data_IF_309471093051
#
_entry.id   IF_309471093051
#
_cell.length_a   1.000
_cell.length_b   1.000
_cell.length_c   1.000
_cell.angle_alpha   90.00
_cell.angle_beta   90.00
_cell.angle_gamma   90.00
#
_symmetry.space_group_name_H-M   'P 1'
#
loop_
_entity.id
_entity.type
_entity.pdbx_description
1 polymer ?
#
# COMPACT_ATOMS: atom_id res chain seq x y z
N UNK A 1 18.94 22.76 -23.49
CA UNK A 1 18.55 21.85 -22.67
C UNK A 1 17.68 22.59 -20.91
N UNK A 2 16.60 22.75 -20.74
CA UNK A 2 15.93 23.37 -20.11
C UNK A 2 15.54 22.92 -18.69
N UNK A 3 16.12 23.58 -17.59
CA UNK A 3 16.23 22.87 -16.40
C UNK A 3 14.78 22.84 -15.75
N UNK A 4 14.13 23.65 -16.30
CA UNK A 4 12.71 23.42 -15.53
C UNK A 4 11.80 22.28 -16.28
N UNK A 5 12.34 21.67 -17.17
CA UNK A 5 11.65 20.48 -17.78
C UNK A 5 12.36 19.29 -17.01
N UNK A 6 13.78 19.48 -17.24
CA UNK A 6 14.19 18.18 -16.36
C UNK A 6 13.88 18.38 -15.17
N UNK A 7 14.13 19.38 -14.11
CA UNK A 7 13.21 19.18 -12.69
C UNK A 7 12.11 18.89 -12.38
N UNK A 8 11.18 19.07 -13.33
CA UNK A 8 9.80 18.67 -13.48
C UNK A 8 9.69 17.12 -14.24
N UNK A 9 10.85 16.70 -14.65
CA UNK A 9 10.19 14.97 -14.92
C UNK A 9 11.92 14.27 -14.09
N UNK A 10 12.40 15.04 -13.38
CA UNK A 10 13.60 14.52 -12.40
C UNK A 10 13.09 12.58 -11.92
N UNK A 11 11.93 12.52 -12.07
CA UNK A 11 11.59 11.47 -11.50
C UNK A 11 11.19 10.21 -12.48
N UNK A 12 11.23 10.91 -13.41
CA UNK A 12 10.79 10.26 -15.16
C UNK A 12 12.71 10.00 -15.72
N UNK A 13 13.23 8.93 -14.94
CA UNK A 13 14.30 8.41 -15.49
C UNK A 13 14.26 7.11 -16.39
N UNK A 14 14.30 7.61 -17.86
CA UNK A 14 14.07 7.47 -18.47
C UNK A 14 15.48 5.81 -19.14
N UNK A 15 14.93 4.78 -19.01
CA UNK A 15 15.33 3.28 -18.94
C UNK A 15 17.07 3.65 -19.22
N UNK A 16 17.97 3.23 -18.82
CA UNK A 16 19.52 3.27 -20.13
C UNK A 16 19.54 2.31 -20.88
N UNK A 17 18.80 1.28 -20.86
CA UNK A 17 18.74 0.12 -21.75
C UNK A 17 17.95 0.93 -23.38
N UNK A 18 17.08 1.51 -23.25
CA UNK A 18 16.50 2.62 -24.17
C UNK A 18 17.55 3.20 -25.16
N UNK A 19 18.80 3.67 -24.47
CA UNK A 19 20.00 4.19 -25.62
C UNK A 19 21.13 3.70 -25.61
N UNK A 20 21.65 3.61 -27.08
CA UNK A 20 23.38 3.17 -26.80
C UNK A 20 24.62 3.87 -26.06
N UNK A 21 25.13 2.48 -25.99
CA UNK A 21 26.28 2.76 -25.29
C UNK A 21 26.95 4.50 -25.36
N UNK A 22 27.01 4.63 -26.67
CA UNK A 22 27.17 6.15 -26.96
C UNK A 22 26.70 7.18 -26.25
N UNK A 23 24.91 7.16 -26.76
CA UNK A 23 24.39 7.96 -26.08
C UNK A 23 24.05 7.84 -24.44
N UNK A 24 23.91 6.72 -23.55
CA UNK A 24 23.89 6.77 -22.46
C UNK A 24 25.07 7.91 -21.65
N UNK A 25 26.59 7.55 -22.19
CA UNK A 25 27.62 8.22 -21.55
C UNK A 25 26.88 10.07 -21.50
N UNK A 26 26.71 10.57 -22.72
CA UNK A 26 26.35 11.86 -22.97
C UNK A 26 25.21 12.06 -22.46
N UNK A 27 24.17 11.27 -21.56
CA UNK A 27 22.85 11.29 -21.11
C UNK A 27 23.29 11.71 -19.75
N UNK A 28 24.34 10.88 -19.14
CA UNK A 28 25.32 10.95 -17.35
C UNK A 28 25.64 12.25 -17.74
N UNK A 29 26.01 12.42 -18.56
CA UNK A 29 27.21 14.04 -18.65
C UNK A 29 26.17 15.22 -18.24
N UNK A 30 24.58 14.95 -19.36
CA UNK A 30 23.76 16.01 -19.20
C UNK A 30 23.48 15.75 -17.47
N UNK A 31 22.83 14.20 -16.95
CA UNK A 31 22.66 14.47 -15.70
C UNK A 31 23.17 15.01 -14.55
N UNK A 32 24.59 14.59 -14.65
CA UNK A 32 25.61 15.56 -14.14
C UNK A 32 26.19 16.44 -14.31
N UNK A 33 25.21 17.55 -15.44
CA UNK A 33 25.36 18.74 -15.61
C UNK A 33 24.27 19.38 -14.68
N UNK A 34 22.92 18.89 -15.16
CA UNK A 34 21.87 19.72 -14.48
C UNK A 34 21.78 19.61 -13.32
N UNK A 35 22.18 18.17 -12.01
CA UNK A 35 22.58 18.32 -11.14
C UNK A 35 23.46 19.39 -10.10
N UNK A 36 24.44 19.84 -11.26
CA UNK A 36 25.52 20.88 -10.44
C UNK A 36 25.38 21.77 -11.19
N UNK A 37 24.13 22.11 -12.00
CA UNK A 37 24.14 24.15 -12.21
C UNK A 37 22.87 24.46 -12.31
N UNK A 38 22.22 25.22 -11.26
CA UNK A 38 20.96 25.66 -10.91
C UNK A 38 20.45 26.73 -12.53
N UNK A 39 20.59 25.98 -13.38
CA UNK A 39 20.69 27.05 -14.87
C UNK A 39 20.09 25.87 -15.74
N UNK A 40 19.53 26.43 -16.92
CA UNK A 40 19.65 25.68 -18.07
C UNK A 40 20.86 25.61 -18.79
N UNK A 41 21.37 24.40 -19.40
CA UNK A 41 22.75 24.34 -19.86
C UNK A 41 22.72 24.05 -21.82
N UNK A 42 23.77 25.04 -22.20
CA UNK A 42 23.31 24.54 -23.28
C UNK A 42 24.28 23.53 -23.74
N UNK A 43 23.84 23.11 -25.21
CA UNK A 43 24.71 21.62 -25.66
C UNK A 43 26.04 21.56 -26.20
N UNK A 44 26.61 23.36 -26.11
CA UNK A 44 28.14 23.12 -26.14
C UNK A 44 28.84 23.11 -24.57
N UNK A 45 27.87 23.38 -23.68
CA UNK A 45 28.45 23.85 -22.19
C UNK A 45 28.62 22.06 -22.54
N UNK A 46 27.61 21.40 -22.58
CA UNK A 46 27.81 19.89 -22.44
C UNK A 46 28.69 19.22 -23.30
N UNK A 47 29.15 19.39 -24.49
CA UNK A 47 30.41 19.03 -24.90
C UNK A 47 31.02 19.06 -24.14
N UNK A 48 31.44 20.52 -24.29
CA UNK A 48 32.99 20.75 -23.20
C UNK A 48 33.22 19.88 -21.69
N UNK A 49 32.22 19.70 -21.42
CA UNK A 49 31.92 19.02 -19.88
C UNK A 49 32.44 17.28 -20.15
N UNK A 50 31.76 17.15 -21.50
CA UNK A 50 31.85 16.00 -21.63
C UNK A 50 33.09 14.82 -22.46
N UNK A 51 34.19 16.55 -23.12
CA UNK A 51 35.19 16.04 -23.52
C UNK A 51 35.99 16.40 -22.25
N UNK A 52 36.21 17.09 -21.77
CA UNK A 52 37.10 17.11 -20.43
C UNK A 52 36.53 16.18 -19.49
N UNK A 53 35.69 15.33 -19.04
CA UNK A 53 35.81 14.20 -18.46
C UNK A 53 35.96 12.78 -18.93
N UNK A 54 36.46 12.69 -20.33
CA UNK A 54 36.72 11.55 -20.96
C UNK A 54 37.95 11.77 -22.00
N UNK A 55 38.82 12.42 -21.10
CA UNK A 55 40.32 13.11 -21.62
C UNK A 55 41.03 11.64 -22.88
N UNK A 56 40.43 10.41 -22.35
CA UNK A 56 41.13 9.16 -22.51
C UNK A 56 40.93 8.72 -23.90
N UNK A 57 39.52 9.69 -24.63
CA UNK A 57 39.17 9.25 -26.10
C UNK A 57 40.51 9.44 -26.74
N UNK A 58 39.95 8.71 -27.91
CA UNK A 58 40.75 8.71 -28.80
C UNK A 58 40.43 9.41 -29.78
N UNK A 59 41.56 10.25 -30.90
CA UNK A 59 40.84 11.37 -31.71
C UNK A 59 39.76 11.19 -32.48
N UNK A 60 39.32 9.39 -33.06
CA UNK A 60 38.24 9.54 -33.66
C UNK A 60 37.09 9.60 -32.77
N UNK A 61 37.26 8.95 -32.07
CA UNK A 61 35.84 9.12 -30.83
C UNK A 61 35.77 10.58 -30.79
N UNK A 62 36.66 11.02 -30.37
CA UNK A 62 36.56 12.56 -29.90
C UNK A 62 35.82 12.97 -31.14
N UNK A 63 35.58 12.90 -32.72
CA UNK A 63 35.11 13.29 -33.65
C UNK A 63 33.76 12.64 -34.13
N UNK A 64 33.56 11.70 -33.44
CA UNK A 64 32.31 10.61 -33.45
C UNK A 64 31.48 11.57 -32.47
N UNK A 65 32.05 11.75 -31.02
CA UNK A 65 30.85 12.57 -30.26
C UNK A 65 30.83 13.76 -30.68
N UNK A 66 31.61 14.70 -31.50
CA UNK A 66 31.41 16.09 -31.34
C UNK A 66 30.58 15.93 -32.57
N UNK A 67 30.17 15.00 -33.53
CA UNK A 67 29.33 15.27 -35.07
C UNK A 67 28.23 14.87 -34.21
N UNK A 68 27.40 13.76 -32.48
CA UNK A 68 26.88 13.83 -32.35
C UNK A 68 26.22 15.24 -31.39
N UNK A 69 27.00 15.68 -31.26
CA UNK A 69 26.51 17.31 -30.71
C UNK A 69 26.04 17.99 -31.32
N UNK A 70 26.92 17.69 -32.72
CA UNK A 70 26.16 18.95 -33.58
C UNK A 70 25.15 18.92 -34.14
N UNK A 71 24.76 17.48 -34.09
CA UNK A 71 23.15 17.04 -34.53
C UNK A 71 22.75 17.87 -33.26
N UNK A 72 22.59 17.27 -32.05
CA UNK A 72 22.03 18.01 -30.99
C UNK A 72 21.86 19.51 -31.03
N UNK A 73 22.92 19.95 -31.29
CA UNK A 73 22.71 21.66 -31.41
C UNK A 73 22.12 22.26 -32.50
N UNK A 74 21.62 21.38 -33.52
CA UNK A 74 20.80 21.79 -35.23
C UNK A 74 19.51 21.68 -34.84
N UNK A 75 19.03 21.13 -33.96
CA UNK A 75 17.94 20.58 -33.45
C UNK A 75 17.15 21.73 -32.70
N UNK A 76 15.87 22.24 -32.88
CA UNK A 76 15.19 23.20 -32.64
C UNK A 76 14.63 22.48 -30.93
N UNK A 77 14.78 22.90 -29.58
CA UNK A 77 13.98 23.01 -28.47
C UNK A 77 12.52 21.76 -29.05
N UNK A 78 12.05 21.30 -28.55
CA UNK A 78 11.02 20.72 -28.56
C UNK A 78 9.91 21.10 -27.56
N UNK A 79 8.46 21.49 -28.11
CA UNK A 79 8.08 22.19 -27.02
C UNK A 79 7.77 20.97 -25.91
N UNK A 80 7.04 21.52 -24.79
CA UNK A 80 6.99 20.61 -23.57
C UNK A 80 6.06 19.52 -23.31
N UNK A 81 5.14 20.37 -24.57
CA UNK A 81 3.96 19.10 -24.63
C UNK A 81 4.41 17.70 -25.56
N UNK A 82 4.63 18.04 -26.65
CA UNK A 82 5.37 16.75 -27.33
C UNK A 82 6.68 16.13 -26.74
N UNK A 83 7.15 16.76 -26.07
CA UNK A 83 8.16 16.10 -25.25
C UNK A 83 7.87 15.20 -24.55
N UNK A 84 6.99 15.46 -23.38
CA UNK A 84 6.16 14.73 -23.17
C UNK A 84 5.07 13.34 -23.48
N UNK A 85 4.83 13.48 -24.77
CA UNK A 85 4.26 12.53 -25.33
C UNK A 85 5.04 11.50 -25.79
N UNK A 86 6.41 11.91 -26.32
CA UNK A 86 7.35 10.83 -26.95
C UNK A 86 8.30 9.96 -25.33
N UNK A 87 7.88 11.00 -24.64
CA UNK A 87 8.49 10.41 -23.25
C UNK A 87 7.59 9.38 -22.49
N UNK A 88 6.25 9.74 -23.18
CA UNK A 88 4.92 8.65 -22.59
C UNK A 88 5.46 7.21 -23.25
N UNK A 89 5.47 7.59 -24.93
CA UNK A 89 5.65 6.46 -25.86
C UNK A 89 6.84 5.90 -25.14
N UNK A 90 8.07 6.23 -24.57
CA UNK A 90 8.74 5.54 -24.86
C UNK A 90 9.40 4.70 -23.54
N UNK A 91 8.14 5.52 -22.36
CA UNK A 91 7.69 4.18 -20.91
C UNK A 91 6.73 3.30 -21.47
N UNK A 92 5.62 3.16 -22.35
CA UNK A 92 5.01 2.54 -23.06
C UNK A 92 5.96 1.58 -23.68
N UNK A 93 6.68 1.57 -24.27
CA UNK A 93 7.44 0.27 -25.26
C UNK A 93 8.41 -0.13 -23.94
N UNK A 94 8.88 0.62 -23.04
CA UNK A 94 9.93 -0.11 -21.96
C UNK A 94 8.82 -1.18 -20.98
N UNK A 95 7.68 -0.37 -20.47
CA UNK A 95 6.67 -1.39 -19.67
C UNK A 95 6.56 -2.63 -20.81
N UNK A 96 6.26 -2.21 -21.70
CA UNK A 96 5.75 -3.57 -22.35
C UNK A 96 6.39 -4.74 -22.95
N UNK A 97 7.97 -4.11 -22.90
CA UNK A 97 8.68 -4.95 -23.01
C UNK A 97 8.84 -5.96 -21.54
N UNK A 98 9.01 -5.29 -20.45
CA UNK A 98 9.30 -5.63 -19.38
C UNK A 98 8.07 -6.16 -18.89
N UNK A 99 6.90 -6.07 -19.02
CA UNK A 99 5.95 -7.21 -18.62
C UNK A 99 5.78 -8.44 -19.87
N UNK A 100 6.25 -7.86 -21.27
CA UNK A 100 6.47 -9.71 -22.08
C UNK A 100 7.06 -10.33 -21.66
N UNK A 101 8.65 -9.74 -21.32
CA UNK A 101 9.86 -10.81 -20.85
C UNK A 101 9.19 -11.48 -19.09
N UNK A 102 8.49 -11.05 -18.47
CA UNK A 102 7.94 -11.34 -17.27
C UNK A 102 6.93 -12.73 -18.17
N UNK A 103 5.69 -12.55 -19.07
CA UNK A 103 4.69 -13.30 -19.49
C UNK A 103 5.64 -14.66 -20.09
N UNK A 104 6.59 -14.14 -20.81
CA UNK A 104 7.83 -15.81 -21.10
C UNK A 104 8.33 -16.60 -20.03
N UNK A 105 8.85 -15.55 -18.84
CA UNK A 105 9.12 -16.31 -17.72
C UNK A 105 8.11 -17.75 -17.22
N UNK A 106 6.42 -16.17 -17.14
CA UNK A 106 5.58 -17.35 -16.73
C UNK A 106 5.31 -18.73 -17.86
N UNK A 107 5.59 -18.80 -19.06
CA UNK A 107 5.20 -19.26 -19.99
C UNK A 107 6.22 -20.36 -20.13
N UNK A 108 7.16 -20.12 -19.43
CA UNK A 108 8.64 -21.02 -19.41
C UNK A 108 8.52 -21.46 -18.09
N UNK A 109 7.18 -21.28 -17.32
CA UNK A 109 7.11 -21.92 -15.39
C UNK A 109 8.49 -21.76 -14.90
N UNK A 110 9.32 -20.56 -15.00
CA UNK A 110 10.57 -19.99 -14.16
C UNK A 110 9.62 -18.97 -13.60
N UNK A 111 8.55 -18.74 -13.41
CA UNK A 111 7.61 -17.53 -12.79
C UNK A 111 6.79 -17.57 -12.54
N UNK A 112 6.36 -18.01 -10.85
CA UNK A 112 5.79 -18.53 -10.33
C UNK A 112 4.25 -17.56 -9.60
N UNK A 113 4.34 -16.64 -9.91
CA UNK A 113 3.55 -15.63 -9.42
C UNK A 113 2.91 -14.20 -10.20
N UNK A 114 1.86 -13.48 -10.38
CA UNK A 114 1.96 -12.19 -10.90
C UNK A 114 2.56 -11.06 -10.64
N UNK A 115 2.95 -11.00 -9.03
CA UNK A 115 3.45 -9.97 -8.30
C UNK A 115 4.60 -8.86 -9.15
N UNK A 116 5.59 -9.27 -9.83
CA UNK A 116 6.77 -8.86 -10.26
C UNK A 116 6.34 -8.15 -11.81
N UNK A 117 4.65 -8.50 -12.06
CA UNK A 117 4.06 -7.92 -13.34
C UNK A 117 3.46 -6.49 -12.62
N UNK A 118 2.68 -6.78 -11.50
CA UNK A 118 2.18 -5.67 -10.75
C UNK A 118 2.75 -4.80 -10.39
N UNK A 119 3.83 -5.18 -9.82
CA UNK A 119 5.00 -4.07 -9.36
C UNK A 119 5.63 -3.16 -10.73
N UNK A 120 5.75 -4.05 -11.55
CA UNK A 120 5.68 -3.04 -12.51
C UNK A 120 4.59 -1.89 -13.20
N UNK A 121 3.37 -2.28 -13.26
CA UNK A 121 2.58 -1.73 -13.33
C UNK A 121 1.89 -0.52 -12.44
N UNK A 122 2.26 -0.92 -10.98
CA UNK A 122 2.29 0.39 -9.90
C UNK A 122 2.97 1.45 -9.76
N UNK A 123 4.28 1.08 -10.61
CA UNK A 123 5.38 2.51 -11.14
C UNK A 123 4.91 3.33 -11.78
N UNK A 124 3.79 2.99 -13.10
CA UNK A 124 3.45 3.94 -14.04
C UNK A 124 1.78 4.19 -13.80
N UNK A 125 1.52 5.58 -14.14
CA UNK A 125 -0.04 5.62 -14.76
C UNK A 125 -0.62 5.30 -15.49
N UNK A 126 -1.88 5.57 -15.92
CA UNK A 126 -2.32 4.62 -16.72
C UNK A 126 -2.47 5.34 -18.63
N UNK A 127 -1.19 5.93 -18.24
CA UNK A 127 -0.83 6.86 -19.17
C UNK A 127 0.60 6.68 -19.63
N UNK A 128 1.21 5.83 -18.68
CA UNK A 128 2.54 5.54 -19.20
C UNK A 128 3.58 6.27 -18.60
N UNK A 129 3.03 7.65 -17.99
CA UNK A 129 3.92 8.36 -16.80
C UNK A 129 4.08 8.11 -16.02
N UNK A 130 5.63 8.26 -15.54
CA UNK A 130 5.52 7.79 -14.15
C UNK A 130 4.88 9.21 -13.53
N UNK A 131 4.29 8.69 -12.30
CA UNK A 131 3.13 9.22 -11.25
C UNK A 131 4.24 10.10 -10.63
N UNK A 132 4.48 11.70 -11.50
CA UNK A 132 5.30 12.29 -10.88
C UNK A 132 4.29 14.02 -10.09
N UNK A 133 3.51 13.49 -10.12
CA UNK A 133 2.33 14.47 -9.74
C UNK A 133 2.04 14.29 -8.16
N UNK A 134 3.25 15.15 -7.50
CA UNK A 134 3.06 15.37 -6.59
C UNK A 134 1.88 16.27 -5.78
N UNK A 135 0.85 15.70 -5.79
CA UNK A 135 -0.17 16.44 -5.04
C UNK A 135 0.37 16.91 -3.52
N UNK A 136 0.15 18.40 -3.50
CA UNK A 136 0.64 18.95 -1.94
C UNK A 136 -0.58 18.81 -1.26
N UNK A 137 -0.89 18.22 0.15
CA UNK A 137 -1.63 18.34 0.54
C UNK A 137 -2.20 20.11 0.93
N UNK A 138 -3.39 20.66 1.26
CA UNK A 138 -3.84 21.84 1.33
C UNK A 138 -3.87 21.89 2.83
N UNK A 139 -2.89 22.62 3.48
CA UNK A 139 -2.92 23.08 4.86
C UNK A 139 -3.62 24.05 5.43
N UNK A 140 -4.62 24.63 4.70
CA UNK A 140 -5.56 25.61 4.95
C UNK A 140 -6.40 25.22 6.40
N UNK A 141 -6.75 26.12 7.52
CA UNK A 141 -7.49 25.84 8.51
C UNK A 141 -8.50 24.87 8.10
N UNK A 142 -9.64 25.44 7.47
CA UNK A 142 -10.87 25.01 7.04
C UNK A 142 -10.79 23.07 6.91
N UNK A 143 -9.52 23.27 6.16
CA UNK A 143 -9.27 21.51 5.63
C UNK A 143 -8.55 20.55 6.84
N UNK A 144 -8.09 21.70 7.88
CA UNK A 144 -7.41 20.82 9.09
C UNK A 144 -8.45 20.59 9.94
N UNK A 145 -9.46 21.44 10.04
CA UNK A 145 -10.71 21.47 11.06
C UNK A 145 -11.58 20.43 10.58
N UNK A 146 -11.72 20.37 9.36
CA UNK A 146 -12.90 19.11 8.53
C UNK A 146 -12.20 17.77 8.74
N UNK A 147 -10.43 17.51 8.33
CA UNK A 147 -9.89 16.38 8.87
C UNK A 147 -10.02 15.87 9.99
N UNK A 148 -10.09 16.83 10.79
CA UNK A 148 -8.91 16.70 12.34
C UNK A 148 -9.81 15.33 13.17
N UNK A 149 -8.45 14.44 13.19
CA UNK A 149 -8.98 13.70 14.20
C UNK A 149 -9.13 13.79 16.04
N UNK A 150 -9.62 14.72 15.82
CA UNK A 150 -10.06 15.50 17.63
C UNK A 150 -11.56 14.48 18.17
N UNK A 151 -11.95 13.99 16.75
CA UNK A 151 -13.52 13.31 17.03
C UNK A 151 -13.35 11.99 16.53
N UNK A 152 -13.35 10.71 17.13
CA UNK A 152 -13.63 9.80 16.36
C UNK A 152 -15.01 9.38 15.27
N UNK A 153 -14.81 8.91 14.01
CA UNK A 153 -15.55 8.55 13.01
C UNK A 153 -16.90 7.76 13.85
N UNK A 154 -15.59 6.42 14.08
CA UNK A 154 -16.45 5.16 14.58
C UNK A 154 -15.96 5.37 16.26
N UNK A 155 -17.15 5.28 17.06
CA UNK A 155 -16.30 5.19 18.59
C UNK A 155 -16.67 3.71 18.90
N UNK A 156 -16.11 3.46 20.49
CA UNK A 156 -16.15 1.93 21.02
C UNK A 156 -17.12 1.67 21.67
N UNK A 157 -18.17 0.82 21.62
CA UNK A 157 -19.05 0.73 22.52
C UNK A 157 -18.70 -0.25 24.06
N UNK A 158 -17.17 -0.45 24.35
CA UNK A 158 -17.28 -0.19 25.51
C UNK A 158 -16.39 0.67 26.42
N UNK A 159 -17.03 1.14 27.40
CA UNK A 159 -17.07 2.64 28.02
C UNK A 159 -15.80 3.20 28.74
N UNK A 160 -14.96 2.04 28.80
CA UNK A 160 -13.56 2.10 29.26
C UNK A 160 -12.50 2.53 28.41
N UNK A 161 -12.85 1.37 27.16
CA UNK A 161 -12.04 1.86 25.86
C UNK A 161 -12.01 3.48 24.91
N UNK A 162 -13.49 3.51 25.41
CA UNK A 162 -13.69 4.77 24.14
C UNK A 162 -13.67 6.38 25.05
N UNK A 163 -13.12 5.81 26.62
CA UNK A 163 -12.72 7.03 27.74
C UNK A 163 -11.22 7.10 27.34
N UNK A 164 -10.53 5.95 27.04
CA UNK A 164 -9.17 6.22 26.22
C UNK A 164 -8.76 6.28 25.39
N UNK A 165 -9.24 5.81 24.33
CA UNK A 165 -9.00 6.40 22.79
C UNK A 165 -9.67 6.80 22.09
N UNK A 166 -11.31 6.88 22.52
CA UNK A 166 -12.27 7.68 22.01
C UNK A 166 -13.25 6.70 20.88
N UNK A 167 -12.59 6.20 19.51
CA UNK A 167 -12.69 5.39 18.81
C UNK A 167 -11.24 5.31 17.75
N UNK A 168 -12.27 5.19 16.27
CA UNK A 168 -11.47 5.00 15.12
C UNK A 168 -11.61 5.83 13.91
N UNK A 169 -10.80 5.97 13.29
CA UNK A 169 -11.07 7.08 11.97
C UNK A 169 -10.18 6.47 10.71
N UNK A 170 -10.79 6.62 9.52
CA UNK A 170 -9.88 6.10 8.33
C UNK A 170 -8.77 6.48 8.20
N UNK A 171 -7.70 5.30 7.78
CA UNK A 171 -6.00 5.22 8.22
C UNK A 171 -5.48 4.40 9.30
N UNK A 172 -6.25 4.39 9.90
CA UNK A 172 -5.91 4.02 11.01
C UNK A 172 -5.59 2.21 10.73
N UNK A 173 -4.50 1.81 11.83
CA UNK A 173 -4.18 0.17 11.91
C UNK A 173 -3.95 0.00 13.27
N UNK A 174 -5.10 -0.57 14.05
CA UNK A 174 -5.53 -1.25 15.32
C UNK A 174 -4.79 -2.34 15.59
N UNK A 175 -3.92 -2.85 15.91
CA UNK A 175 -3.36 -4.07 16.72
C UNK A 175 -3.82 -4.18 17.70
N UNK A 176 -4.70 -5.64 17.86
CA UNK A 176 -4.97 -6.11 18.95
C UNK A 176 -4.43 -7.51 19.23
N UNK A 177 -3.42 -8.08 20.08
CA UNK A 177 -2.96 -8.88 20.62
C UNK A 177 -4.04 -9.73 22.02
N UNK A 178 -3.53 -10.73 21.59
CA UNK A 178 -4.41 -11.91 22.54
C UNK A 178 -3.43 -13.34 22.48
N UNK A 179 -3.94 -13.83 23.78
CA UNK A 179 -3.24 -15.33 23.69
C UNK A 179 -4.75 -16.37 23.03
N UNK A 180 -4.39 -17.41 22.84
CA UNK A 180 -5.13 -18.48 21.97
C UNK A 180 -5.98 -18.81 23.24
N UNK A 181 -7.75 -18.86 22.58
CA UNK A 181 -8.83 -18.95 23.54
C UNK A 181 -9.21 -18.09 24.35
N UNK A 182 -8.51 -16.66 24.65
CA UNK A 182 -8.96 -15.88 24.91
C UNK A 182 -10.03 -15.13 24.77
N UNK A 183 -10.97 -14.68 23.84
CA UNK A 183 -11.90 -14.35 23.12
C UNK A 183 -12.01 -13.55 22.25
N UNK A 184 -10.61 -13.19 21.38
CA UNK A 184 -9.82 -12.56 19.93
C UNK A 184 -11.32 -11.83 19.31
N UNK A 185 -12.01 -13.21 18.92
CA UNK A 185 -13.39 -13.13 17.68
C UNK A 185 -14.54 -12.97 18.51
N UNK A 186 -14.39 -13.30 19.63
CA UNK A 186 -15.78 -12.51 20.37
C UNK A 186 -16.13 -11.06 20.50
N UNK A 187 -14.30 -10.54 21.31
CA UNK A 187 -14.18 -9.18 21.41
C UNK A 187 -14.38 -8.43 19.79
N UNK A 188 -13.92 -8.49 18.90
CA UNK A 188 -14.12 -8.51 17.27
C UNK A 188 -15.95 -8.26 16.90
N UNK A 189 -16.16 -9.28 17.30
CA UNK A 189 -17.83 -9.49 17.33
C UNK A 189 -18.55 -8.77 17.90
N UNK A 190 -17.95 -8.51 19.23
CA UNK A 190 -18.65 -7.11 20.25
C UNK A 190 -18.50 -5.86 19.49
N UNK A 191 -17.61 -5.93 19.39
CA UNK A 191 -17.34 -4.17 18.55
C UNK A 191 -17.71 -3.49 17.26
N UNK A 192 -17.91 -4.77 16.90
CA UNK A 192 -19.00 -4.47 15.34
C UNK A 192 -20.31 -4.63 15.56
N UNK A 193 -20.87 -5.96 15.97
CA UNK A 193 -22.22 -6.17 16.16
C UNK A 193 -22.78 -6.11 17.60
N UNK A 194 -22.34 -5.57 18.47
CA UNK A 194 -22.69 -5.37 20.05
C UNK A 194 -23.57 -4.29 19.83
N UNK A 195 -24.36 -3.96 20.63
CA UNK A 195 -25.30 -2.80 21.34
C UNK A 195 -24.04 -1.42 20.79
N UNK A 196 -24.23 -0.34 20.22
CA UNK A 196 -23.71 0.76 19.92
C UNK A 196 -22.30 -0.10 19.14
N UNK A 197 -22.55 -0.95 18.39
CA UNK A 197 -21.09 -1.39 17.89
C UNK A 197 -20.97 -0.39 16.46
N UNK A 198 -19.88 -0.65 15.75
CA UNK A 198 -19.62 0.16 14.11
C UNK A 198 -20.81 -0.18 12.98
N UNK A 199 -20.99 -1.28 13.27
CA UNK A 199 -21.69 -1.94 12.38
C UNK A 199 -23.78 -1.16 12.56
N UNK A 200 -23.82 -0.94 13.93
CA UNK A 200 -24.98 0.05 14.30
C UNK A 200 -25.09 1.61 13.88
N UNK A 201 -23.99 2.19 14.19
CA UNK A 201 -22.93 3.48 13.87
C UNK A 201 -23.29 3.68 12.28
N UNK A 202 -23.85 2.30 11.68
CA UNK A 202 -23.95 2.59 10.32
C UNK A 202 -21.91 2.40 9.18
N UNK A 203 -21.58 1.61 9.60
CA UNK A 203 -20.05 1.33 8.91
C UNK A 203 -20.17 -0.05 8.37
N UNK A 204 -19.86 0.22 7.34
CA UNK A 204 -19.77 -0.96 6.27
C UNK A 204 -18.30 -1.87 7.17
N UNK A 205 -18.92 -2.90 7.86
CA UNK A 205 -17.66 -4.12 8.21
C UNK A 205 -17.37 -5.25 7.59
N UNK A 206 -16.13 -5.33 7.30
CA UNK A 206 -15.49 -6.64 6.72
C UNK A 206 -14.61 -7.72 7.68
N UNK A 207 -15.03 -8.67 7.65
CA UNK A 207 -14.02 -9.34 8.35
C UNK A 207 -13.72 -10.77 7.58
N UNK A 208 -12.63 -10.52 7.79
CA UNK A 208 -11.79 -11.81 6.97
C UNK A 208 -11.33 -12.79 7.89
N UNK A 209 -11.37 -13.75 8.15
CA UNK A 209 -11.35 -14.95 8.82
C UNK A 209 -10.39 -15.90 7.98
N UNK A 210 -9.49 -16.72 8.76
CA UNK A 210 -8.63 -17.57 8.07
C UNK A 210 -7.69 -18.40 9.54
N UNK A 211 -8.49 -18.40 10.67
CA UNK A 211 -8.71 -18.95 11.56
C UNK A 211 -10.02 -20.15 12.14
N UNK A 212 -10.60 -19.37 11.72
CA UNK A 212 -12.01 -20.71 12.26
C UNK A 212 -13.16 -20.01 10.98
N UNK A 213 -13.77 -21.28 10.76
CA UNK A 213 -14.78 -21.15 9.61
C UNK A 213 -15.67 -19.59 9.49
N UNK A 214 -16.12 -19.42 8.26
CA UNK A 214 -16.94 -18.24 8.43
C UNK A 214 -18.46 -18.13 9.09
N UNK A 215 -18.97 -19.58 9.33
CA UNK A 215 -20.27 -19.60 10.00
C UNK A 215 -20.06 -20.11 11.77
N UNK A 216 -18.82 -20.20 12.15
CA UNK A 216 -18.52 -20.30 13.00
C UNK A 216 -18.64 -18.51 13.96
N UNK A 217 -17.85 -17.89 13.10
CA UNK A 217 -17.58 -16.34 12.98
C UNK A 217 -19.00 -15.57 13.56
N UNK A 218 -19.40 -16.18 12.08
CA UNK A 218 -20.86 -15.35 11.69
C UNK A 218 -22.05 -15.52 12.97
N UNK A 219 -21.50 -16.80 13.52
CA UNK A 219 -22.33 -17.31 14.56
C UNK A 219 -22.42 -16.32 15.72
N UNK A 220 -21.07 -16.07 15.94
CA UNK A 220 -20.66 -15.04 16.74
C UNK A 220 -20.90 -13.51 17.04
N UNK A 221 -21.10 -13.60 15.95
CA UNK A 221 -21.86 -12.16 15.51
C UNK A 221 -23.15 -11.54 15.73
N UNK A 222 -23.84 -12.75 15.48
CA UNK A 222 -25.22 -12.80 15.12
C UNK A 222 -25.49 -13.11 16.56
N UNK A 223 -24.82 -13.71 17.79
CA UNK A 223 -25.00 -13.51 19.30
C UNK A 223 -25.09 -12.47 20.30
N UNK A 224 -23.65 -11.40 19.20
CA UNK A 224 -23.11 -10.44 19.28
C UNK A 224 -24.12 -9.34 19.68
N UNK A 225 -24.90 -9.19 17.73
CA UNK A 225 -25.87 -8.31 17.37
C UNK A 225 -27.43 -8.92 18.55
N UNK A 226 -27.79 -10.02 18.56
CA UNK A 226 -29.14 -10.39 19.55
C UNK A 226 -29.17 -10.31 20.58
N UNK A 227 -27.74 -9.98 21.42
CA UNK A 227 -27.73 -10.59 22.75
C UNK A 227 -28.34 -11.94 23.12
N UNK A 228 -28.82 -12.93 22.08
CA UNK A 228 -29.35 -13.92 22.51
C UNK A 228 -28.12 -15.29 22.30
N UNK A 229 -28.22 -16.20 23.01
CA UNK A 229 -27.82 -17.53 22.62
C UNK A 229 -28.20 -17.98 21.55
N UNK A 230 -27.18 -18.84 20.79
CA UNK A 230 -27.44 -19.81 19.61
C UNK A 230 -28.35 -20.85 20.40
N UNK A 231 -28.93 -21.23 21.54
CA UNK A 231 -29.83 -21.90 21.72
C UNK A 231 -31.41 -21.23 21.56
N UNK A 232 -31.03 -19.75 22.16
CA UNK A 232 -32.52 -19.01 22.11
C UNK A 232 -32.63 -18.51 20.40
N UNK A 233 -31.60 -18.55 20.09
CA UNK A 233 -31.99 -18.32 18.18
C UNK A 233 -32.34 -19.34 17.41
N UNK A 234 -32.00 -20.40 18.10
CA UNK A 234 -32.76 -21.89 17.27
C UNK A 234 -34.41 -21.70 18.19
N UNK A 235 -34.89 -21.47 19.05
CA UNK A 235 -35.84 -21.15 19.54
C UNK A 235 -37.06 -20.19 19.08
N UNK A 236 -36.17 -19.13 18.72
CA UNK A 236 -36.85 -18.09 18.37
C UNK A 236 -36.18 -17.46 16.96
N UNK A 237 -36.23 -17.94 15.80
CA UNK A 237 -35.56 -17.62 14.57
C UNK A 237 -35.95 -16.48 14.02
N UNK A 238 -37.40 -15.93 14.32
CA UNK A 238 -37.83 -15.08 13.34
C UNK A 238 -37.29 -13.28 14.21
N UNK A 239 -37.54 -13.87 15.53
CA UNK A 239 -36.98 -12.57 16.75
C UNK A 239 -35.55 -12.12 16.37
N UNK A 240 -34.76 -13.54 16.22
CA UNK A 240 -33.03 -13.58 15.95
C UNK A 240 -32.94 -12.61 14.16
N UNK A 241 -33.75 -12.86 14.01
CA UNK A 241 -33.70 -12.42 12.22
C UNK A 241 -34.21 -11.04 12.48
N UNK A 242 -34.58 -10.58 12.72
CA UNK A 242 -35.70 -8.79 13.13
C UNK A 242 -34.84 -8.37 13.46
N UNK A 243 -33.96 -8.49 15.01
CA UNK A 243 -32.77 -8.19 15.64
C UNK A 243 -31.81 -7.88 14.72
N UNK A 244 -31.28 -8.67 13.69
CA UNK A 244 -30.14 -8.76 12.92
C UNK A 244 -30.08 -8.30 12.19
N UNK A 245 -31.70 -7.59 11.30
CA UNK A 245 -32.02 -7.52 9.83
C UNK A 245 -31.14 -5.81 9.73
N UNK A 246 -31.20 -5.19 10.55
CA UNK A 246 -31.03 -3.95 11.10
C UNK A 246 -29.45 -3.61 10.62
N UNK A 247 -28.67 -4.43 10.79
CA UNK A 247 -26.78 -4.44 10.35
C UNK A 247 -26.65 -5.17 9.98
N UNK A 248 -27.10 -6.34 9.54
CA UNK A 248 -26.98 -7.46 8.06
C UNK A 248 -26.02 -7.00 6.93
N UNK A 249 -26.84 -5.62 6.63
CA UNK A 249 -25.98 -5.09 5.34
C UNK A 249 -25.00 -4.56 5.35
N UNK A 250 -24.47 -4.49 6.67
CA UNK A 250 -23.00 -3.43 6.77
C UNK A 250 -22.49 -4.64 7.46
N UNK A 251 -22.55 -6.09 7.74
CA UNK A 251 -21.74 -6.90 8.24
C UNK A 251 -21.18 -8.20 6.53
N UNK A 252 -20.05 -7.92 6.59
CA UNK A 252 -19.56 -9.49 5.49
C UNK A 252 -17.99 -10.23 5.53
N UNK A 253 -18.73 -11.23 6.20
CA UNK A 253 -17.69 -12.23 6.63
C UNK A 253 -17.10 -12.85 5.13
N UNK A 254 -15.82 -13.22 5.02
CA UNK A 254 -15.12 -13.73 4.07
C UNK A 254 -14.15 -14.99 4.30
N UNK A 255 -14.18 -16.01 4.55
CA UNK A 255 -13.30 -16.48 4.37
C UNK A 255 -11.26 -16.33 3.59
N UNK A 256 -10.45 -16.23 4.27
CA UNK A 256 -9.20 -15.44 3.99
C UNK A 256 -8.36 -16.57 4.01
N UNK A 257 -8.51 -17.94 4.14
CA UNK A 257 -7.68 -18.72 4.42
C UNK A 257 -6.50 -18.78 2.90
N UNK A 258 -5.45 -18.87 3.31
CA UNK A 258 -4.02 -18.66 2.64
C UNK A 258 -4.26 -17.33 1.23
N UNK A 259 -5.38 -16.52 1.97
CA UNK A 259 -4.97 -15.30 0.93
C UNK A 259 -4.06 -14.27 1.59
N UNK A 260 -3.10 -13.51 1.02
CA UNK A 260 -2.14 -12.26 1.63
C UNK A 260 -2.62 -11.13 1.28
N UNK A 261 -2.02 -10.36 1.64
CA UNK A 261 -2.24 -8.73 1.52
C UNK A 261 -2.88 -8.13 0.92
N UNK A 262 -2.39 -8.15 -0.40
CA UNK A 262 -2.73 -8.08 -1.49
C UNK A 262 -4.06 -8.24 -2.19
N UNK A 263 -4.63 -9.65 -1.85
CA UNK A 263 -6.06 -9.80 -1.84
C UNK A 263 -6.73 -8.99 -0.73
N UNK A 264 -6.02 -8.83 0.02
CA UNK A 264 -7.14 -7.96 1.37
C UNK A 264 -7.64 -6.49 0.48
N UNK A 265 -6.34 -6.02 -0.01
CA UNK A 265 -6.24 -4.36 -1.00
C UNK A 265 -7.54 -4.50 -1.93
N UNK A 266 -7.43 -5.50 -2.39
CA UNK A 266 -8.33 -6.34 -3.77
C UNK A 266 -9.76 -5.57 -2.94
N UNK A 267 -10.20 -6.53 -2.03
CA UNK A 267 -11.30 -6.57 -1.45
C UNK A 267 -11.92 -5.48 -0.59
N UNK A 268 -10.88 -4.49 -0.20
CA UNK A 268 -10.95 -3.14 -0.05
C UNK A 268 -11.22 -1.88 -1.34
N UNK A 269 -10.66 -2.11 -2.30
CA UNK A 269 -10.93 -1.52 -3.65
C UNK A 269 -12.70 -2.06 -4.12
N UNK A 270 -12.40 -3.03 -3.98
CA UNK A 270 -13.95 -3.65 -4.25
C UNK A 270 -15.21 -3.44 -3.55
N UNK A 271 -15.35 -3.41 -1.82
CA UNK A 271 -16.40 -3.19 -1.26
C UNK A 271 -16.16 -1.83 -0.65
N UNK A 272 -14.79 -1.28 -0.78
CA UNK A 272 -14.78 0.40 0.36
C UNK A 272 -15.42 0.06 1.43
N UNK A 273 -14.91 -1.01 2.50
CA UNK A 273 -15.43 -0.65 3.63
C UNK A 273 -14.99 -0.14 4.59
N UNK A 274 -15.58 0.59 5.56
CA UNK A 274 -15.46 1.51 6.79
C UNK A 274 -14.01 0.52 7.39
N UNK A 275 -14.77 -0.54 8.04
CA UNK A 275 -13.73 -1.21 9.07
C UNK A 275 -13.42 -2.23 8.51
N UNK A 276 -12.03 -2.71 8.46
CA UNK A 276 -12.10 -4.42 8.25
C UNK A 276 -11.18 -5.03 9.65
N UNK A 277 -11.87 -6.39 10.13
CA UNK A 277 -11.50 -7.55 10.67
C UNK A 277 -10.57 -8.09 9.88
N UNK A 278 -8.95 -8.09 10.22
CA UNK A 278 -8.02 -9.71 9.34
C UNK A 278 -8.42 -10.50 11.39
N UNK A 279 -8.97 -11.47 10.95
CA UNK A 279 -8.91 -12.70 11.65
C UNK A 279 -8.21 -13.82 11.57
N UNK A 280 -7.28 -14.31 11.62
CA UNK A 280 -5.90 -13.57 12.39
C UNK A 280 -5.08 -12.92 11.61
N UNK A 281 -5.04 -11.69 11.53
CA UNK A 281 -3.54 -10.63 10.78
C UNK A 281 -2.18 -11.48 10.43
N UNK A 282 -1.69 -12.38 11.64
CA UNK A 282 -0.40 -13.16 11.12
C UNK A 282 -0.52 -14.08 10.77
N UNK A 283 -1.37 -14.98 9.87
CA UNK A 283 -2.11 -16.12 9.29
C UNK A 283 -1.76 -15.55 7.90
N UNK A 284 -1.82 -14.49 7.66
CA UNK A 284 -2.15 -14.30 6.08
C UNK A 284 -0.84 -14.60 5.40
N UNK A 285 -1.01 -14.97 4.04
CA UNK A 285 -0.24 -15.46 3.48
C UNK A 285 1.11 -14.77 3.37
N UNK A 286 2.44 -15.26 3.61
CA UNK A 286 3.48 -13.97 3.32
C UNK A 286 3.92 -13.59 1.90
N UNK A 287 4.51 -12.37 1.81
CA UNK A 287 5.12 -12.10 0.62
C UNK A 287 7.03 -12.91 0.60
N UNK A 288 6.76 -13.68 -0.61
CA UNK A 288 7.76 -14.07 -1.12
C UNK A 288 9.36 -13.28 -1.05
N UNK A 289 10.11 -13.86 -0.74
CA UNK A 289 11.47 -13.29 -0.26
C UNK A 289 12.49 -12.99 1.08
N UNK A 290 11.35 -13.25 1.98
CA UNK A 290 11.63 -12.94 3.72
C UNK A 290 12.57 -14.12 3.86
N UNK A 291 13.53 -14.10 4.47
CA UNK A 291 14.61 -15.16 5.17
C UNK A 291 13.90 -15.49 6.66
N UNK A 292 13.01 -14.57 6.93
CA UNK A 292 13.02 -14.86 8.92
C UNK A 292 11.23 -13.91 8.82
N UNK A 293 10.94 -15.13 9.89
CA UNK A 293 9.19 -14.74 10.60
C UNK A 293 9.03 -13.52 10.52
N UNK A 294 9.73 -12.60 11.25
CA UNK A 294 9.31 -11.74 11.96
C UNK A 294 9.46 -10.36 11.20
N UNK A 295 10.60 -10.53 10.03
CA UNK A 295 10.43 -9.65 9.09
C UNK A 295 9.42 -9.69 7.93
N UNK A 296 8.62 -11.15 7.53
CA UNK A 296 7.63 -10.86 7.17
C UNK A 296 6.67 -10.34 7.76
N UNK A 297 6.04 -11.01 9.19
CA UNK A 297 5.11 -10.36 9.86
C UNK A 297 4.89 -8.99 9.66
N UNK A 298 6.51 -8.08 9.99
CA UNK A 298 6.42 -6.69 9.86
C UNK A 298 6.26 -6.05 8.42
N UNK A 299 6.18 -6.58 7.33
CA UNK A 299 6.08 -6.31 6.18
C UNK A 299 4.33 -6.40 5.77
N UNK A 300 3.78 -7.37 6.65
CA UNK A 300 2.32 -7.48 6.58
C UNK A 300 1.17 -6.21 7.44
N UNK A 301 1.90 -6.09 8.35
CA UNK A 301 1.57 -5.01 9.10
C UNK A 301 1.86 -2.98 8.63
N UNK A 302 3.60 -2.91 7.89
CA UNK A 302 2.95 -2.12 7.08
C UNK A 302 2.07 -2.31 6.07
N UNK A 303 1.89 -3.56 5.11
CA UNK A 303 1.16 -3.77 4.29
C UNK A 303 -0.36 -2.81 4.48
N UNK A 304 -0.79 -3.53 5.92
CA UNK A 304 -1.99 -3.14 6.08
C UNK A 304 -2.00 -1.93 6.62
N UNK A 305 -1.37 -0.75 6.63
CA UNK A 305 -1.38 0.53 7.37
C UNK A 305 -1.35 1.00 6.10
N UNK A 306 -0.38 1.01 4.52
CA UNK A 306 -0.98 0.99 3.60
C UNK A 306 -2.04 0.99 2.58
N UNK A 307 -3.14 -0.06 3.00
CA UNK A 307 -4.20 -0.58 2.73
C UNK A 307 -5.11 0.77 3.54
N UNK A 308 -5.08 0.72 4.61
CA UNK A 308 -6.00 1.76 5.70
C UNK A 308 -5.81 2.83 5.07
N UNK A 309 -4.92 3.10 4.51
CA UNK A 309 -4.39 4.86 4.35
C UNK A 309 -5.02 5.23 2.67
N UNK A 310 -4.95 4.11 1.58
CA UNK A 310 -4.95 4.42 0.42
C UNK A 310 -6.47 4.25 0.30
N UNK A 311 -7.29 3.49 1.17
CA UNK A 311 -9.02 2.88 1.00
C UNK A 311 -9.02 3.57 2.23
N UNK A 312 -9.09 4.48 2.73
CA UNK A 312 -9.98 5.42 3.82
C UNK A 312 -10.86 4.42 4.70
N UNK A 313 -9.92 3.67 5.15
CA UNK A 313 -10.57 2.37 5.94
C UNK A 313 -9.90 1.87 7.62
N UNK A 314 -10.51 1.87 8.54
CA UNK A 314 -9.57 1.27 9.61
C UNK A 314 -9.70 0.13 9.41
N UNK A 315 -8.31 -0.73 10.02
CA UNK A 315 -7.89 -1.77 10.07
C UNK A 315 -7.54 -2.38 11.01
N UNK A 316 -8.37 -3.47 11.77
CA UNK A 316 -8.04 -4.26 12.83
C UNK A 316 -7.40 -5.43 12.72
N UNK A 317 -5.49 -5.60 12.95
CA UNK A 317 -4.74 -6.54 12.73
C UNK A 317 -5.05 -7.55 13.82
N UNK A 318 -5.57 -8.48 14.26
CA UNK A 318 -5.74 -9.44 15.59
C UNK A 318 -4.42 -9.85 15.33
N UNK A 319 -3.94 -9.93 16.14
CA UNK A 319 -2.30 -11.11 16.44
C UNK A 319 -2.33 -11.72 17.59
N UNK A 320 -1.63 -12.61 17.65
CA UNK A 320 -1.15 -13.46 19.32
C UNK A 320 -0.31 -13.18 19.32
N UNK A 321 -0.58 -13.32 21.14
CA UNK A 321 0.42 -13.07 21.89
C UNK A 321 1.33 -14.39 22.31
N UNK A 322 2.95 -14.28 22.40
CA UNK A 322 3.57 -15.00 22.62
C UNK A 322 3.67 -15.81 24.34
N UNK A 323 4.17 -16.80 24.34
CA UNK A 323 4.20 -17.85 25.65
C UNK A 323 4.80 -16.65 27.29
N UNK A 324 5.29 -15.32 26.48
CA UNK A 324 5.91 -14.82 27.68
C UNK A 324 4.71 -13.87 28.35
N UNK A 325 3.37 -14.02 27.60
CA UNK A 325 2.10 -13.28 28.07
C UNK A 325 1.45 -14.27 29.15
N UNK A 326 1.87 -15.65 28.98
CA UNK A 326 1.13 -16.33 30.28
C UNK A 326 1.36 -15.53 31.53
N UNK A 327 -0.26 -16.35 31.81
CA UNK A 327 -0.12 -15.65 33.85
C UNK A 327 0.06 -14.19 33.70
N UNK A 328 0.61 -13.48 33.04
CA UNK A 328 0.29 -11.55 33.18
C UNK A 328 -0.93 -11.23 33.01
N UNK A 329 -0.55 -10.49 34.15
CA UNK A 329 -1.61 -9.02 34.17
C UNK A 329 -2.03 -8.06 33.70
N UNK A 330 -0.76 -7.23 33.35
CA UNK A 330 -0.22 -6.46 32.54
C UNK A 330 0.44 -7.06 31.73
N UNK A 331 0.00 -6.33 30.17
CA UNK A 331 0.56 -7.08 28.67
C UNK A 331 1.52 -6.02 28.33
N UNK A 332 2.21 -6.22 27.53
CA UNK A 332 2.77 -5.04 26.52
C UNK A 332 3.31 -5.31 25.56
N UNK A 333 3.76 -4.35 24.68
CA UNK A 333 3.91 -4.84 22.81
C UNK A 333 4.72 -5.72 22.48
N UNK A 334 5.92 -5.88 23.15
CA UNK A 334 7.03 -7.04 23.50
C UNK A 334 6.99 -8.34 23.90
N UNK A 335 5.41 -8.94 24.21
CA UNK A 335 4.82 -10.20 24.15
C UNK A 335 4.21 -10.57 22.71
N UNK A 336 4.20 -9.45 21.55
CA UNK A 336 3.44 -9.78 20.70
C UNK A 336 4.51 -10.97 19.72
N UNK A 337 3.44 -12.09 19.21
CA UNK A 337 4.49 -13.03 18.59
C UNK A 337 4.68 -13.08 17.60
N UNK A 338 6.10 -13.05 17.27
CA UNK A 338 6.61 -13.23 15.79
C UNK A 338 7.57 -11.82 15.70
N UNK A 339 7.09 -11.06 16.43
CA UNK A 339 6.91 -9.73 15.70
C UNK A 339 7.04 -8.76 17.20
N UNK A 340 8.31 -8.37 18.23
CA UNK A 340 8.38 -7.87 19.87
C UNK A 340 8.03 -6.12 19.35
N UNK A 341 8.76 -5.59 18.23
CA UNK A 341 8.55 -3.92 18.10
C UNK A 341 7.83 -3.80 16.59
N UNK A 342 8.47 -4.47 15.87
CA UNK A 342 8.23 -4.17 14.05
C UNK A 342 6.52 -3.92 13.66
N UNK A 343 5.74 -5.03 14.69
CA UNK A 343 4.56 -4.98 14.25
C UNK A 343 3.44 -3.50 14.95
N UNK A 344 3.92 -3.19 16.15
CA UNK A 344 3.18 -2.69 17.07
C UNK A 344 3.60 -0.73 16.85
N UNK A 345 5.14 -0.92 16.27
CA UNK A 345 5.46 0.40 15.28
C UNK A 345 4.28 0.89 14.43
N UNK A 346 3.73 0.27 13.58
CA UNK A 346 2.58 0.34 12.62
C UNK A 346 1.42 1.00 12.81
N UNK A 347 1.30 0.68 14.28
CA UNK A 347 0.01 0.74 15.21
C UNK A 347 -0.24 2.22 15.81
N UNK A 348 -1.84 2.58 15.62
CA UNK A 348 -1.98 3.94 16.21
C UNK A 348 -2.14 3.81 17.39
#
# INVERSE_FOLDING_TARGET
MDKGFYDDHRGARCPDRLFSKDVRKIKCTIDTAMQRYDRTVTPAEVEALFMSNNAQLTTAQKQAYSSLFNQVKKESAMGSDIAQEVLSKLFQQVVGEDVANLGFEMVNGTMSNLEPIRNILEQYGDDFTPDLNIQWDDMDIETLLSKNDLEAQWTFNIPTLTRKVEGVNEGHLIEVGARPNTGKTSFHASLVAGPNGFAQQGAKCVILCNEEGTHRVGARYLTAATGMTMQEVKQNPSKARDLYKSISENIKVKDATGRDMSWVESVCKSYKPDIVILDMGDKFARTQGFARTDEALKANAIHARQIAKQHECAIFYMSQLSADAENKVVLNQAMMEGSRTGKAAEAD
#
